data_IF_646426954770
#
_entry.id   IF_646426954770
#
_cell.length_a   1.000
_cell.length_b   1.000
_cell.length_c   1.000
_cell.angle_alpha   90.00
_cell.angle_beta   90.00
_cell.angle_gamma   90.00
#
_symmetry.space_group_name_H-M   'P 1'
#
loop_
_entity.id
_entity.type
_entity.pdbx_description
1 polymer ?
#
# COMPACT_ATOMS: atom_id res chain seq x y z
N UNK A 1 6.50 -4.51 20.28
CA UNK A 1 4.64 -4.46 19.90
C UNK A 1 4.78 -3.29 19.80
N UNK A 2 5.18 -2.06 19.70
CA UNK A 2 4.83 -0.47 19.41
C UNK A 2 4.93 0.00 18.19
N UNK A 3 5.53 -0.95 17.26
CA UNK A 3 5.66 -0.68 15.75
C UNK A 3 4.81 -1.51 14.34
N UNK A 4 3.79 -2.54 15.15
CA UNK A 4 2.74 -3.28 14.70
C UNK A 4 2.04 -2.60 13.77
N UNK A 5 1.85 -2.59 12.66
CA UNK A 5 1.32 -2.22 11.83
C UNK A 5 0.08 -3.30 11.18
N UNK A 6 -1.28 -3.23 11.68
CA UNK A 6 -1.95 -4.47 11.55
C UNK A 6 -2.27 -4.70 9.67
N UNK A 7 -2.38 -3.23 9.34
CA UNK A 7 -2.69 -2.88 7.93
C UNK A 7 -1.76 -3.76 6.90
N UNK A 8 -0.33 -3.74 7.70
CA UNK A 8 0.56 -4.37 6.91
C UNK A 8 1.02 -5.98 7.27
N UNK A 9 0.83 -5.92 8.29
CA UNK A 9 0.38 -7.74 8.52
C UNK A 9 -0.49 -8.50 7.51
N UNK A 10 -1.71 -8.09 7.45
CA UNK A 10 -2.71 -8.67 7.07
C UNK A 10 -2.22 -8.84 5.69
N UNK A 11 -1.84 -7.64 4.77
CA UNK A 11 -1.48 -7.58 3.68
C UNK A 11 0.13 -8.42 3.66
N UNK A 12 0.71 -9.22 4.22
CA UNK A 12 1.72 -9.44 4.42
C UNK A 12 1.29 -11.01 4.23
N UNK A 13 0.16 -11.56 5.01
CA UNK A 13 -0.38 -12.92 4.77
C UNK A 13 -0.66 -13.00 4.01
N UNK A 14 -2.15 -12.40 3.00
CA UNK A 14 -2.44 -12.41 2.08
C UNK A 14 -1.47 -12.55 1.09
N UNK A 15 -0.62 -11.68 0.38
CA UNK A 15 0.66 -11.88 -0.21
C UNK A 15 0.99 -13.63 0.00
N UNK A 16 1.59 -13.97 1.25
CA UNK A 16 1.89 -14.99 1.11
C UNK A 16 1.23 -16.37 0.64
N UNK A 17 -0.22 -16.11 1.59
CA UNK A 17 -1.10 -17.23 1.06
C UNK A 17 -1.46 -17.26 -0.63
N UNK A 18 -1.45 -15.97 -1.16
CA UNK A 18 -1.68 -16.00 -2.90
C UNK A 18 -0.21 -16.69 -3.51
N UNK A 19 0.74 -16.61 -3.12
CA UNK A 19 2.02 -16.58 -3.86
C UNK A 19 1.85 -18.47 -3.36
N UNK A 20 1.67 -19.50 -2.88
CA UNK A 20 1.26 -20.27 -2.22
C UNK A 20 0.43 -21.25 -2.90
N UNK A 21 -0.98 -20.41 -3.68
CA UNK A 21 -1.96 -20.78 -4.76
C UNK A 21 -1.45 -21.77 -5.66
N UNK A 22 -2.43 -22.58 -6.48
CA UNK A 22 -2.14 -22.93 -7.99
C UNK A 22 -2.48 -21.56 -9.04
N UNK A 23 -1.62 -21.82 -9.92
CA UNK A 23 -2.16 -20.50 -11.19
C UNK A 23 -3.52 -20.49 -11.35
N UNK A 24 -4.60 -21.74 -11.80
CA UNK A 24 -5.50 -22.32 -12.38
C UNK A 24 -6.36 -21.39 -11.55
N UNK A 25 -6.57 -21.85 -10.20
CA UNK A 25 -7.30 -20.91 -8.83
C UNK A 25 -7.05 -19.84 -8.95
N UNK A 26 -5.83 -18.84 -8.89
CA UNK A 26 -5.63 -17.88 -8.91
C UNK A 26 -6.33 -16.89 -10.39
N UNK A 27 -6.49 -17.63 -11.10
CA UNK A 27 -6.90 -16.91 -12.28
C UNK A 27 -8.15 -17.31 -12.41
N UNK A 28 -9.10 -17.84 -11.67
CA UNK A 28 -10.47 -17.53 -11.00
C UNK A 28 -10.72 -16.37 -10.40
N UNK A 29 -9.77 -15.96 -9.12
CA UNK A 29 -9.46 -15.36 -7.42
C UNK A 29 -9.42 -13.85 -8.30
N UNK A 30 -7.98 -13.69 -9.35
CA UNK A 30 -7.40 -12.54 -9.66
C UNK A 30 -8.58 -11.46 -10.08
N UNK A 31 -9.00 -12.35 -10.90
CA UNK A 31 -10.73 -11.33 -11.60
C UNK A 31 -11.37 -10.35 -10.27
N UNK A 32 -11.90 -11.40 -9.26
CA UNK A 32 -12.69 -11.07 -8.01
C UNK A 32 -11.87 -10.00 -7.32
N UNK A 33 -10.41 -10.06 -6.69
CA UNK A 33 -9.85 -9.15 -6.10
C UNK A 33 -9.30 -8.11 -7.18
N UNK A 34 -9.39 -7.92 -8.28
CA UNK A 34 -9.24 -6.58 -8.96
C UNK A 34 -10.47 -5.90 -9.12
N UNK A 35 -11.74 -6.69 -9.18
CA UNK A 35 -12.91 -5.80 -8.89
C UNK A 35 -13.47 -5.56 -7.70
N UNK A 36 -13.46 -6.48 -6.20
CA UNK A 36 -13.53 -5.56 -5.27
C UNK A 36 -12.47 -4.70 -5.19
N UNK A 37 -11.76 -4.58 -5.76
CA UNK A 37 -10.36 -2.87 -5.13
C UNK A 37 -11.03 -1.96 -5.82
N UNK A 38 -11.85 -1.73 -7.37
CA UNK A 38 -12.36 -1.21 -7.90
C UNK A 38 -13.30 -0.23 -6.88
N UNK A 39 -14.06 -0.92 -5.68
CA UNK A 39 -15.24 0.21 -4.85
C UNK A 39 -14.65 0.73 -4.01
N UNK A 40 -15.27 1.20 -3.32
CA UNK A 40 -15.03 2.22 -2.01
C UNK A 40 -15.27 1.53 -0.92
N UNK A 41 -14.74 0.16 -0.85
CA UNK A 41 -14.50 -0.21 0.44
C UNK A 41 -12.98 -0.12 1.13
N UNK A 42 -12.82 0.41 2.21
CA UNK A 42 -11.85 0.89 3.40
C UNK A 42 -11.10 -0.34 3.51
N UNK A 43 -9.88 0.64 3.27
CA UNK A 43 -8.50 -0.36 3.50
C UNK A 43 -8.30 -1.75 4.02
N UNK A 44 -8.55 -1.63 5.14
CA UNK A 44 -8.24 -2.67 6.51
C UNK A 44 -9.43 -3.90 5.74
N UNK A 45 -11.04 -3.48 5.77
CA UNK A 45 -11.94 -4.22 5.42
C UNK A 45 -11.72 -4.85 4.01
N UNK A 46 -11.17 -4.57 3.18
CA UNK A 46 -11.25 -5.04 1.91
C UNK A 46 -10.07 -6.00 1.88
N UNK A 47 -9.01 -5.73 2.80
CA UNK A 47 -7.73 -6.60 2.79
C UNK A 47 -8.57 -7.89 3.98
N UNK A 48 -9.32 -7.92 4.67
CA UNK A 48 -10.23 -9.10 5.49
C UNK A 48 -11.40 -9.80 4.57
N UNK A 49 -11.79 -9.09 3.63
CA UNK A 49 -12.85 -9.58 2.69
C UNK A 49 -11.68 -10.37 1.57
N UNK A 50 -10.62 -10.09 1.58
CA UNK A 50 -9.69 -10.81 0.59
C UNK A 50 -8.77 -11.64 1.37
N UNK A 51 -8.72 -11.57 2.61
CA UNK A 51 -8.18 -13.52 3.25
C UNK A 51 -9.33 -13.95 3.50
N UNK A 52 -10.69 -13.64 3.34
CA UNK A 52 -11.49 -14.67 3.36
C UNK A 52 -11.68 -15.13 2.02
N UNK A 53 -11.63 -14.32 0.88
CA UNK A 53 -11.78 -15.12 -0.46
C UNK A 53 -10.81 -15.95 -1.06
N UNK A 54 -9.35 -15.42 -0.23
CA UNK A 54 -8.14 -16.24 -0.76
C UNK A 54 -8.37 -17.62 0.82
N UNK A 55 -9.01 -17.69 1.50
CA UNK A 55 -9.30 -18.84 2.44
C UNK A 55 -10.02 -19.97 1.60
N UNK A 56 -11.62 -19.21 0.99
CA UNK A 56 -12.26 -19.57 0.26
C UNK A 56 -11.95 -20.52 -1.22
N UNK A 57 -11.09 -20.12 -1.83
CA UNK A 57 -10.00 -20.50 -2.56
C UNK A 57 -9.70 -21.70 -2.44
N UNK A 58 -8.26 -21.40 -1.65
CA UNK A 58 -7.68 -22.46 -1.13
C UNK A 58 -8.69 -23.85 -0.40
N UNK A 59 -9.51 -24.01 -0.26
CA UNK A 59 -10.73 -25.01 0.04
C UNK A 59 -10.88 -25.29 -1.31
N UNK A 60 -11.49 -24.74 -2.00
CA UNK A 60 -12.12 -24.90 -3.36
C UNK A 60 -10.89 -25.68 -4.42
N UNK A 61 -9.50 -25.33 -3.73
CA UNK A 61 -8.65 -25.65 -4.52
C UNK A 61 -8.36 -27.70 -3.82
N UNK A 62 -8.47 -27.55 -2.31
CA UNK A 62 -8.40 -28.87 -1.77
C UNK A 62 -9.55 -29.92 -2.30
N UNK A 63 -11.12 -29.55 -2.58
CA UNK A 63 -12.01 -30.01 -2.75
C UNK A 63 -12.24 -30.06 -4.39
N UNK A 64 -11.09 -29.79 -5.14
CA UNK A 64 -11.02 -29.79 -6.74
C UNK A 64 -12.45 -29.03 -7.39
N UNK A 65 -13.06 -28.23 -6.66
CA UNK A 65 -14.02 -27.54 -7.56
C UNK A 65 -13.89 -26.12 -7.53
N UNK A 66 -14.49 -25.81 -8.80
CA UNK A 66 -14.57 -24.59 -8.93
C UNK A 66 -14.83 -23.14 -7.93
N UNK A 67 -13.69 -21.89 -8.03
CA UNK A 67 -14.36 -21.25 -7.22
C UNK A 67 -15.91 -21.04 -6.82
N UNK A 68 -16.49 -20.49 -8.04
CA UNK A 68 -17.84 -20.02 -8.21
C UNK A 68 -18.71 -21.46 -7.32
N UNK A 69 -18.05 -22.37 -7.69
CA UNK A 69 -18.86 -23.71 -6.89
C UNK A 69 -18.80 -23.57 -5.35
N UNK A 70 -17.91 -23.03 -5.19
CA UNK A 70 -17.45 -23.03 -3.88
C UNK A 70 -18.32 -21.82 -2.85
N UNK A 71 -18.25 -20.31 -3.76
CA UNK A 71 -19.01 -19.56 -3.62
C UNK A 71 -20.53 -20.16 -3.64
N UNK A 72 -21.11 -20.60 -4.53
CA UNK A 72 -22.74 -21.43 -4.69
C UNK A 72 -23.20 -19.57 -5.31
N UNK A 73 -22.51 -19.13 -5.95
CA UNK A 73 -22.99 -18.14 -6.66
C UNK A 73 -21.74 -17.30 -8.02
N UNK A 74 -21.98 -16.77 -8.94
CA UNK A 74 -21.41 -15.75 -9.73
C UNK A 74 -19.77 -14.88 -8.89
N UNK A 75 -18.75 -15.06 -9.24
CA UNK A 75 -17.63 -14.22 -9.14
C UNK A 75 -17.99 -12.45 -9.19
N UNK A 76 -18.61 -12.27 -9.63
CA UNK A 76 -19.05 -10.85 -10.04
C UNK A 76 -20.54 -10.62 -8.97
N UNK A 77 -21.63 -11.63 -8.96
CA UNK A 77 -22.76 -11.70 -8.11
C UNK A 77 -22.45 -11.65 -6.57
N UNK A 78 -21.18 -12.11 -6.37
CA UNK A 78 -21.01 -12.38 -4.98
C UNK A 78 -20.28 -11.01 -4.54
N UNK A 79 -19.67 -10.04 -5.60
CA UNK A 79 -19.17 -8.89 -5.20
C UNK A 79 -20.23 -7.58 -5.34
N UNK A 80 -21.11 -8.06 -6.14
CA UNK A 80 -22.25 -7.24 -6.58
C UNK A 80 -23.21 -6.99 -4.68
N UNK A 81 -23.15 -8.34 -4.14
CA UNK A 81 -23.71 -8.16 -2.64
C UNK A 81 -22.93 -7.73 -1.83
N UNK A 82 -21.55 -7.90 -1.78
CA UNK A 82 -20.61 -6.85 -1.14
C UNK A 82 -20.93 -5.41 -0.93
N UNK A 83 -21.14 -5.20 -2.61
CA UNK A 83 -21.69 -3.67 -2.87
C UNK A 83 -22.87 -2.98 -2.37
N UNK A 84 -23.84 -3.58 -2.23
CA UNK A 84 -25.13 -3.19 -2.00
C UNK A 84 -25.35 -2.49 -0.59
N UNK A 85 -24.83 -3.32 0.26
CA UNK A 85 -24.71 -2.45 1.79
C UNK A 85 -23.54 -1.13 1.43
N UNK A 86 -23.09 -0.51 0.37
CA UNK A 86 -21.80 0.93 0.46
C UNK A 86 -23.11 2.05 1.09
N UNK A 87 -22.50 2.73 1.86
CA UNK A 87 -22.78 3.55 2.39
C UNK A 87 -21.80 4.97 1.74
N UNK A 88 -22.24 6.32 2.18
CA UNK A 88 -21.57 7.13 2.12
C UNK A 88 -20.50 7.68 3.13
N UNK A 89 -20.94 6.82 4.39
CA UNK A 89 -19.88 7.12 5.77
C UNK A 89 -18.69 6.17 5.05
N UNK A 90 -19.15 5.01 4.24
CA UNK A 90 -18.25 3.56 4.09
C UNK A 90 -17.00 4.92 2.80
N UNK A 91 -17.65 5.06 1.78
CA UNK A 91 -16.41 5.76 1.14
C UNK A 91 -15.79 7.16 1.46
N UNK A 92 -16.46 7.30 2.70
CA UNK A 92 -15.84 9.04 3.54
C UNK A 92 -14.48 8.33 4.18
N UNK A 93 -14.75 6.90 4.77
CA UNK A 93 -13.60 6.03 5.51
C UNK A 93 -12.47 5.63 4.16
N UNK A 94 -12.74 5.64 3.28
CA UNK A 94 -11.60 4.61 2.26
C UNK A 94 -10.80 5.91 1.71
N UNK A 95 -11.37 7.49 1.41
CA UNK A 95 -11.01 8.63 1.52
C UNK A 95 -9.72 8.89 2.41
N UNK A 96 -10.05 8.71 3.75
CA UNK A 96 -9.84 9.02 5.20
C UNK A 96 -7.87 8.15 5.27
N UNK A 97 -8.75 7.06 4.99
CA UNK A 97 -7.49 6.29 4.64
C UNK A 97 -6.42 5.98 3.98
N UNK A 98 -6.92 6.58 2.77
CA UNK A 98 -5.77 6.77 1.14
C UNK A 98 -5.29 8.13 1.69
N UNK A 99 -5.96 9.30 2.38
CA UNK A 99 -5.15 10.09 2.58
C UNK A 99 -4.08 10.05 4.11
N UNK A 100 -4.26 9.25 4.94
CA UNK A 100 -4.09 8.99 6.08
C UNK A 100 -2.11 7.70 5.76
N UNK A 101 -2.65 6.90 4.37
CA UNK A 101 -1.53 6.27 4.01
C UNK A 101 -0.50 7.26 3.29
N UNK A 102 -1.11 7.48 2.29
CA UNK A 102 -0.70 8.54 1.53
C UNK A 102 0.17 10.03 2.13
N UNK A 103 0.04 10.69 3.00
CA UNK A 103 0.58 11.66 4.13
C UNK A 103 1.75 10.68 4.89
N UNK A 104 1.61 9.47 5.72
CA UNK A 104 2.46 8.48 6.11
C UNK A 104 3.66 8.42 4.82
N UNK A 105 3.24 7.98 3.75
CA UNK A 105 4.46 7.53 2.61
C UNK A 105 5.51 8.33 2.29
N UNK A 106 4.57 9.59 2.01
CA UNK A 106 4.86 10.88 1.56
C UNK A 106 6.37 11.55 2.54
N UNK A 107 5.88 11.46 3.82
CA UNK A 107 6.73 11.84 5.06
C UNK A 107 7.92 10.93 5.05
N UNK A 108 7.65 9.39 4.60
CA UNK A 108 9.13 8.64 4.51
C UNK A 108 9.57 8.93 3.12
N UNK A 109 9.26 8.65 2.28
CA UNK A 109 9.85 9.02 1.38
C UNK A 109 10.71 10.64 1.22
N UNK A 110 10.44 11.78 1.56
CA UNK A 110 10.85 12.82 1.88
C UNK A 110 12.00 12.63 2.78
N UNK A 111 11.63 11.83 3.74
CA UNK A 111 13.01 11.69 4.96
C UNK A 111 13.79 10.58 4.37
N UNK A 112 13.65 9.97 3.57
CA UNK A 112 15.25 8.81 2.84
C UNK A 112 15.58 10.07 1.57
N UNK A 113 14.64 10.59 1.21
CA UNK A 113 15.53 11.49 -0.04
C UNK A 113 16.23 12.39 0.97
N UNK A 114 16.12 13.15 1.90
CA UNK A 114 16.74 13.84 2.92
C UNK A 114 18.30 12.97 3.28
N UNK A 115 17.59 12.17 3.78
CA UNK A 115 19.19 10.72 4.08
C UNK A 115 19.84 10.40 3.00
N UNK A 116 19.46 10.75 1.89
CA UNK A 116 20.30 9.85 0.69
C UNK A 116 21.25 11.40 0.45
N UNK A 117 20.50 12.37 0.26
CA UNK A 117 21.50 14.06 -0.04
C UNK A 117 22.61 13.81 0.87
N UNK A 118 21.68 13.32 2.31
CA UNK A 118 22.89 13.87 3.72
C UNK A 118 24.35 12.75 3.31
N UNK A 119 24.08 11.20 2.59
CA UNK A 119 25.13 10.60 2.53
C UNK A 119 25.83 10.97 1.53
N UNK A 120 25.05 11.85 0.63
CA UNK A 120 25.94 11.91 -0.95
C UNK A 120 26.77 13.09 -0.98
N UNK A 121 25.75 14.37 0.00
CA UNK A 121 26.50 15.34 0.18
C UNK A 121 26.72 16.04 1.62
N UNK A 122 28.08 16.15 2.09
CA UNK A 122 28.09 16.32 3.25
C UNK A 122 27.51 18.00 4.27
N UNK A 123 26.96 18.18 3.35
CA UNK A 123 25.91 19.57 4.23
C UNK A 123 24.95 19.66 3.46
N UNK A 124 23.66 18.73 3.87
CA UNK A 124 22.06 18.71 3.35
C UNK A 124 21.48 19.80 4.01
N UNK A 125 22.06 21.00 3.30
CA UNK A 125 21.42 22.78 3.78
C UNK A 125 20.17 22.96 3.26
N UNK A 126 19.68 21.38 2.01
CA UNK A 126 18.71 22.23 1.25
C UNK A 126 17.76 20.78 1.38
N UNK A 127 16.42 21.15 0.83
CA UNK A 127 15.08 20.11 0.52
C UNK A 127 14.96 20.51 -1.14
N UNK A 128 14.66 20.25 -2.08
CA UNK A 128 14.23 20.82 -3.30
C UNK A 128 12.93 20.32 -3.10
N UNK A 129 12.10 21.35 -4.14
CA UNK A 129 10.94 21.47 -4.26
C UNK A 129 10.70 20.00 -5.29
N UNK A 130 11.65 19.70 -5.76
CA UNK A 130 11.77 18.66 -6.89
C UNK A 130 11.20 17.34 -6.03
N UNK A 131 12.25 17.30 -5.23
CA UNK A 131 12.19 16.07 -4.15
C UNK A 131 11.00 16.14 -3.41
N UNK A 132 9.94 16.67 -3.15
CA UNK A 132 9.06 16.33 -2.74
C UNK A 132 7.87 16.48 -3.53
N UNK A 133 8.47 16.99 -4.84
CA UNK A 133 7.09 16.02 -5.57
C UNK A 133 7.38 14.57 -6.39
N UNK A 134 8.10 14.10 -6.48
CA UNK A 134 8.93 12.66 -5.94
C UNK A 134 8.74 12.23 -5.40
N UNK A 135 8.72 12.63 -3.50
CA UNK A 135 8.12 12.25 -2.75
C UNK A 135 6.86 11.74 -2.87
N UNK A 136 5.82 13.09 -3.57
CA UNK A 136 4.60 12.88 -3.12
C UNK A 136 3.38 11.72 -4.61
N UNK A 137 4.40 11.83 -5.87
CA UNK A 137 4.38 10.89 -6.58
C UNK A 137 4.52 9.69 -6.29
N UNK A 138 5.46 9.26 -5.59
CA UNK A 138 6.23 7.62 -5.04
C UNK A 138 5.09 7.53 -4.22
N UNK A 139 4.72 8.30 -3.23
CA UNK A 139 3.63 7.54 -2.41
C UNK A 139 2.02 7.61 -2.67
N UNK A 140 1.58 8.64 -4.04
CA UNK A 140 0.61 8.22 -4.59
C UNK A 140 0.60 7.12 -5.12
N UNK A 141 1.63 6.64 -6.21
CA UNK A 141 1.75 5.38 -6.77
C UNK A 141 1.49 3.96 -5.79
N UNK A 142 2.11 4.52 -4.17
CA UNK A 142 1.80 3.09 -3.35
C UNK A 142 0.02 3.02 -2.49
N UNK A 143 -0.31 4.36 -2.86
CA UNK A 143 -1.91 3.92 -2.65
C UNK A 143 -2.52 3.73 -3.66
N UNK A 144 -2.22 4.28 -5.34
CA UNK A 144 -3.42 4.34 -5.94
C UNK A 144 -2.82 3.04 -7.05
N UNK A 145 -1.98 2.10 -7.14
CA UNK A 145 -1.70 1.15 -8.18
C UNK A 145 -1.96 0.25 -6.85
N UNK A 146 -3.02 -0.86 -7.56
CA UNK A 146 -3.16 -2.02 -7.71
C UNK A 146 -2.21 -3.31 -7.33
N UNK A 147 -0.91 -2.53 -7.68
CA UNK A 147 0.45 -3.77 -7.33
C UNK A 147 1.00 -4.23 -5.84
N UNK A 148 0.14 -3.45 -5.24
CA UNK A 148 0.76 -4.26 -3.53
C UNK A 148 -0.90 -5.19 -3.28
N UNK A 149 -1.66 -4.98 -3.74
CA UNK A 149 -3.07 -5.38 -3.67
C UNK A 149 -3.21 -7.01 -4.62
N UNK A 150 -2.66 -6.97 -5.33
CA UNK A 150 -3.18 -7.85 -6.74
C UNK A 150 -1.73 -8.53 -7.18
N UNK A 151 -0.70 -8.33 -7.60
CA UNK A 151 0.53 -8.61 -8.10
C UNK A 151 1.75 -9.56 -6.99
N UNK A 152 1.25 -10.32 -6.35
CA UNK A 152 1.49 -10.99 -5.34
C UNK A 152 2.19 -12.52 -5.97
N UNK A 153 1.40 -12.92 -6.64
CA UNK A 153 1.87 -13.83 -7.98
C UNK A 153 2.73 -14.08 -8.07
N UNK A 154 3.18 -12.76 -9.20
CA UNK A 154 3.94 -12.69 -10.26
C UNK A 154 5.28 -11.76 -9.60
N UNK A 155 6.43 -12.46 -8.72
CA UNK A 155 7.84 -11.93 -8.32
C UNK A 155 8.49 -11.33 -9.56
N UNK A 156 8.28 -11.49 -10.74
CA UNK A 156 8.84 -10.83 -12.09
C UNK A 156 8.53 -9.12 -12.19
N UNK A 157 6.67 -9.45 -11.52
CA UNK A 157 6.29 -7.98 -11.80
C UNK A 157 6.48 -7.13 -10.91
N UNK A 158 6.61 -7.68 -9.80
CA UNK A 158 6.87 -6.80 -8.38
C UNK A 158 8.52 -6.29 -8.51
N UNK A 159 9.32 -6.73 -8.80
CA UNK A 159 10.66 -6.79 -9.02
C UNK A 159 10.74 -5.81 -10.06
N UNK A 160 10.18 -5.96 -10.93
CA UNK A 160 9.94 -4.53 -12.52
C UNK A 160 9.77 -3.08 -11.80
N UNK A 161 8.73 -3.13 -10.61
CA UNK A 161 8.37 -2.26 -10.31
C UNK A 161 9.19 -1.47 -9.56
N UNK A 162 10.21 -2.18 -8.66
CA UNK A 162 11.06 -1.89 -8.23
C UNK A 162 12.43 -1.27 -8.57
N UNK A 163 12.44 -1.89 -10.19
CA UNK A 163 13.38 -1.61 -10.62
C UNK A 163 13.04 0.01 -11.58
N UNK A 164 11.36 0.15 -11.54
CA UNK A 164 11.53 1.40 -12.26
C UNK A 164 11.41 2.53 -11.14
N UNK A 165 11.05 2.10 -9.79
CA UNK A 165 11.06 2.89 -9.05
C UNK A 165 12.92 3.57 -8.45
N UNK A 166 13.13 2.35 -8.70
CA UNK A 166 15.01 2.89 -8.10
C UNK A 166 15.41 3.86 -9.98
N UNK A 167 14.95 3.46 -10.76
CA UNK A 167 15.25 3.92 -12.40
C UNK A 167 14.76 5.38 -11.92
N UNK A 168 13.62 5.45 -11.55
CA UNK A 168 13.18 6.72 -11.29
C UNK A 168 14.00 7.67 -10.23
N UNK A 169 14.28 6.80 -9.19
CA UNK A 169 14.88 7.74 -8.05
C UNK A 169 16.46 7.85 -8.50
N UNK A 170 17.49 7.41 -9.34
CA UNK A 170 18.77 7.66 -10.38
C UNK A 170 18.21 8.76 -10.82
N UNK A 171 16.86 8.63 -11.94
CA UNK A 171 16.94 9.70 -13.05
C UNK A 171 16.74 10.93 -12.26
N UNK A 172 16.03 11.22 -11.31
CA UNK A 172 15.93 12.07 -10.35
C UNK A 172 17.36 12.60 -9.58
N UNK A 173 18.19 12.37 -8.96
CA UNK A 173 19.15 12.08 -8.62
C UNK A 173 20.18 12.74 -9.44
N UNK A 174 20.69 12.22 -10.73
CA UNK A 174 21.08 12.46 -11.81
C UNK A 174 20.71 13.26 -12.63
N UNK A 175 19.82 13.81 -13.29
CA UNK A 175 19.44 14.81 -14.07
C UNK A 175 19.78 16.22 -13.80
N UNK A 176 20.22 16.80 -12.56
CA UNK A 176 19.67 17.60 -11.73
C UNK A 176 18.81 18.27 -11.91
N UNK A 177 17.58 18.02 -12.00
CA UNK A 177 16.06 18.41 -12.06
C UNK A 177 15.74 19.24 -10.59
N UNK A 178 16.93 19.70 -9.69
CA UNK A 178 16.88 20.68 -8.46
C UNK A 178 16.58 21.91 -9.11
N UNK A 179 15.45 22.09 -9.36
CA UNK A 179 15.12 23.84 -9.18
C UNK A 179 15.71 24.78 -8.27
N UNK A 180 16.36 26.32 -8.70
CA UNK A 180 16.24 27.13 -7.59
C UNK A 180 15.57 27.15 -6.45
N UNK A 181 14.27 26.39 -6.76
CA UNK A 181 13.49 26.37 -5.01
C UNK A 181 13.16 25.50 -4.45
N UNK A 182 14.28 26.06 -3.18
CA UNK A 182 14.36 24.98 -2.24
C UNK A 182 14.04 25.85 -0.94
N UNK A 183 13.86 24.66 0.16
CA UNK A 183 13.80 25.05 1.55
C UNK A 183 14.96 25.16 2.05
N UNK A 184 15.88 26.13 2.54
CA UNK A 184 17.11 26.51 2.93
C UNK A 184 17.11 26.40 4.34
N UNK A 185 18.20 25.75 5.19
CA UNK A 185 18.22 25.75 6.70
C UNK A 185 19.19 25.03 6.89
N UNK A 186 19.22 25.34 8.91
CA UNK A 186 20.44 23.81 9.07
C UNK A 186 20.01 22.55 8.67
N UNK A 187 20.53 21.77 8.11
CA UNK A 187 20.58 20.81 7.53
C UNK A 187 20.23 19.27 9.14
N UNK A 188 21.14 19.68 9.93
CA UNK A 188 20.50 19.53 10.68
C UNK A 188 19.32 19.41 11.41
N UNK A 189 18.45 20.78 11.44
CA UNK A 189 17.61 20.90 11.96
C UNK A 189 16.35 19.90 11.14
N UNK A 190 16.77 20.28 9.95
CA UNK A 190 15.67 19.76 9.06
C UNK A 190 15.09 18.47 9.17
N UNK A 191 16.62 17.33 8.84
CA UNK A 191 16.69 16.62 9.17
C UNK A 191 16.39 15.47 10.52
N UNK A 192 16.35 16.18 11.55
CA UNK A 192 15.51 16.35 13.14
C UNK A 192 14.11 16.14 13.11
N UNK A 193 13.59 17.43 12.44
CA UNK A 193 11.98 17.64 12.26
C UNK A 193 11.50 16.80 11.19
N UNK A 194 12.37 15.89 9.90
CA UNK A 194 11.87 15.06 9.25
C UNK A 194 11.94 13.41 10.06
N UNK A 195 12.70 12.68 10.69
CA UNK A 195 12.64 12.17 11.29
C UNK A 195 11.63 11.89 12.48
N UNK A 196 11.19 13.18 12.98
CA UNK A 196 10.14 13.33 14.24
C UNK A 196 9.16 13.00 13.48
N UNK A 197 9.03 13.46 12.53
CA UNK A 197 7.48 13.58 11.53
C UNK A 197 7.33 12.05 11.20
N UNK A 198 8.32 11.50 10.90
CA UNK A 198 8.35 10.05 10.49
C UNK A 198 8.18 9.35 11.45
N UNK A 199 8.63 9.40 12.73
CA UNK A 199 8.14 8.30 13.58
C UNK A 199 7.01 8.53 14.15
N UNK A 200 6.66 10.01 14.59
CA UNK A 200 5.22 10.36 14.87
C UNK A 200 4.39 10.08 13.87
N UNK A 201 4.04 10.21 12.54
CA UNK A 201 3.48 9.71 11.24
C UNK A 201 3.09 7.53 11.09
N UNK A 202 4.47 7.26 11.60
CA UNK A 202 4.16 5.30 11.87
C UNK A 202 3.71 5.26 13.26
N UNK A 203 3.64 5.95 14.34
CA UNK A 203 2.87 5.83 15.43
C UNK A 203 1.45 6.27 15.32
N UNK A 204 1.13 7.37 14.53
CA UNK A 204 -0.79 7.39 14.18
C UNK A 204 -1.20 6.71 13.61
N UNK A 205 -0.13 6.18 12.21
CA UNK A 205 -0.77 5.11 11.45
C UNK A 205 -0.93 3.90 12.02
N UNK A 206 0.05 3.15 13.06
CA UNK A 206 -0.22 2.10 13.53
C UNK A 206 -1.06 1.81 14.62
N UNK A 207 -1.31 3.25 15.29
CA UNK A 207 -2.56 3.34 16.49
C UNK A 207 -3.93 3.13 15.29
N UNK A 208 -3.93 3.84 14.39
CA UNK A 208 -4.94 3.88 13.51
C UNK A 208 -5.27 2.89 13.14
N UNK A 209 -4.77 1.99 12.52
CA UNK A 209 -4.52 0.24 11.87
C UNK A 209 -5.25 -0.35 13.32
N UNK A 210 -4.35 -0.58 14.30
CA UNK A 210 -4.77 -1.54 14.93
C UNK A 210 -6.31 -1.27 15.96
N UNK A 211 -7.04 0.07 15.74
CA UNK A 211 -8.11 0.25 15.98
C UNK A 211 -8.81 -0.07 15.22
N UNK A 212 -8.90 0.01 13.71
CA UNK A 212 -9.30 -0.99 12.77
C UNK A 212 -9.78 -1.99 13.11
N UNK A 213 -8.73 -2.56 13.14
CA UNK A 213 -8.24 -4.29 12.85
C UNK A 213 -9.12 -4.83 14.36
N UNK A 214 -9.63 -4.06 15.04
CA UNK A 214 -10.08 -4.35 16.22
C UNK A 214 -11.81 -4.61 16.18
N UNK A 215 -12.06 -4.09 15.07
CA UNK A 215 -13.58 -4.40 14.61
C UNK A 215 -13.76 -5.77 14.05
N UNK A 216 -12.81 -6.24 13.33
CA UNK A 216 -12.57 -7.84 12.60
C UNK A 216 -12.13 -8.65 13.13
N UNK A 217 -12.58 -9.78 13.27
CA UNK A 217 -12.12 -11.01 13.62
C UNK A 217 -11.13 -11.39 12.40
N UNK A 218 -10.17 -11.14 12.28
CA UNK A 218 -8.84 -11.55 11.27
C UNK A 218 -7.76 -12.03 11.68
N UNK A 219 -7.63 -12.24 13.15
CA UNK A 219 -6.56 -13.11 13.46
C UNK A 219 -6.75 -14.41 13.49
#
# INVERSE_FOLDING_TARGET
MLWKNELTEIRNENAEQISGMNGTMWDQLSPMLEYLSSFSIPMFEEEVIKKDLIGMAKEAEIEQISLEEKLGMSSKEFCDNLIENETERTRKRKVEEQILELAVNFVWYLTVFWLIGALLDAEPRMVYASDMLFAFFAALSDVWLPGKRIMAWDKRKEYLRHLIKIGSLVLVVFTDVRTDQAITGNGFVIGGCLILLSVLAAFISANYWKKQSQKYDWK
#
